data_IF_847976672719
#
_entry.id   IF_847976672719
#
_cell.length_a   1.000
_cell.length_b   1.000
_cell.length_c   1.000
_cell.angle_alpha   90.00
_cell.angle_beta   90.00
_cell.angle_gamma   90.00
#
_symmetry.space_group_name_H-M   'P 1'
#
loop_
_entity.id
_entity.type
_entity.pdbx_description
1 polymer ?
#
# COMPACT_ATOMS: atom_id res chain seq x y z
N UNK A 1 33.41 40.35 12.56
CA UNK A 1 34.14 38.94 12.65
C UNK A 1 33.21 37.93 13.59
N UNK A 2 33.72 38.49 15.13
CA UNK A 2 33.13 37.47 16.20
C UNK A 2 31.49 37.03 16.29
N UNK A 3 30.63 38.24 16.17
CA UNK A 3 29.17 38.28 15.53
C UNK A 3 28.92 37.27 14.55
N UNK A 4 29.76 36.75 13.59
CA UNK A 4 29.73 36.12 12.51
C UNK A 4 29.96 34.59 12.71
N UNK A 5 30.96 35.09 12.98
CA UNK A 5 31.81 33.54 13.71
C UNK A 5 30.34 32.58 14.40
N UNK A 6 29.87 33.18 15.76
CA UNK A 6 28.80 32.93 16.81
C UNK A 6 28.05 32.31 15.97
N UNK A 7 27.58 33.15 15.10
CA UNK A 7 25.74 32.48 13.84
C UNK A 7 26.26 31.02 13.23
N UNK A 8 27.66 31.17 12.75
CA UNK A 8 28.11 30.18 11.92
C UNK A 8 28.12 28.65 13.19
N UNK A 9 28.73 29.04 13.67
CA UNK A 9 28.81 28.07 15.45
C UNK A 9 27.14 27.50 15.31
N UNK A 10 26.58 28.36 15.74
CA UNK A 10 25.16 27.89 16.38
C UNK A 10 24.95 27.17 15.17
N UNK A 11 24.98 27.69 14.44
CA UNK A 11 24.12 26.97 12.49
C UNK A 11 24.59 25.77 12.65
N UNK A 12 26.24 25.30 13.22
CA UNK A 12 26.53 24.31 12.57
C UNK A 12 26.21 23.52 13.82
N UNK A 13 25.37 23.76 15.25
CA UNK A 13 25.42 22.81 16.34
C UNK A 13 23.66 22.53 16.08
N UNK A 14 23.21 23.57 15.25
CA UNK A 14 21.53 23.39 15.31
C UNK A 14 21.54 22.11 14.22
N UNK A 15 22.45 22.23 13.22
CA UNK A 15 22.00 20.94 12.19
C UNK A 15 22.82 19.26 12.56
N UNK A 16 23.65 19.28 14.20
CA UNK A 16 23.86 18.17 14.20
C UNK A 16 23.15 17.63 14.89
N UNK A 17 21.91 17.92 15.19
CA UNK A 17 20.85 16.80 15.65
C UNK A 17 19.21 16.64 15.26
N UNK A 18 19.76 16.66 13.38
CA UNK A 18 18.67 16.42 12.86
C UNK A 18 18.85 14.57 12.69
N UNK A 19 18.36 13.64 13.09
CA UNK A 19 17.89 12.33 12.80
C UNK A 19 16.46 12.42 12.30
N UNK A 20 16.96 12.03 10.53
CA UNK A 20 15.30 11.87 10.42
C UNK A 20 15.58 10.34 10.25
N UNK A 21 14.38 9.86 10.35
CA UNK A 21 13.83 8.42 10.44
C UNK A 21 13.81 7.93 8.94
N UNK A 22 14.04 6.92 8.62
CA UNK A 22 13.84 6.33 7.13
C UNK A 22 12.45 5.66 7.33
N UNK A 23 11.91 5.70 5.89
CA UNK A 23 10.04 5.49 5.79
C UNK A 23 10.38 4.77 5.02
N UNK A 24 9.12 4.04 4.66
CA UNK A 24 8.28 3.31 3.91
C UNK A 24 9.08 1.70 4.06
N UNK A 25 8.37 0.79 5.26
CA UNK A 25 8.45 0.06 5.59
C UNK A 25 8.11 -1.54 5.32
N UNK A 26 8.54 -2.47 4.35
CA UNK A 26 7.39 -3.76 3.78
C UNK A 26 7.18 -4.00 5.30
N UNK A 27 5.25 -4.09 5.32
CA UNK A 27 4.82 -4.79 6.26
C UNK A 27 5.45 -5.92 6.73
N UNK A 28 5.63 -7.47 6.33
CA UNK A 28 6.34 -8.22 5.99
C UNK A 28 7.62 -8.58 6.59
N UNK A 29 8.62 -7.12 6.89
CA UNK A 29 9.98 -7.24 7.11
C UNK A 29 9.83 -6.02 8.75
N UNK A 30 8.67 -5.47 9.00
CA UNK A 30 8.16 -5.21 10.50
C UNK A 30 9.26 -4.95 11.10
N UNK A 31 9.17 -6.54 11.49
CA UNK A 31 9.39 -6.76 12.51
C UNK A 31 11.11 -6.50 13.13
N UNK A 32 11.79 -5.99 12.19
CA UNK A 32 13.01 -5.77 12.21
C UNK A 32 13.22 -4.16 12.96
N UNK A 33 12.33 -3.51 12.21
CA UNK A 33 11.92 -1.96 12.74
C UNK A 33 11.06 -2.02 14.34
N UNK A 34 10.42 -2.88 15.13
CA UNK A 34 10.03 -2.78 15.96
C UNK A 34 10.91 -2.24 17.37
N UNK A 35 12.36 -2.64 17.36
CA UNK A 35 12.96 -1.91 18.69
C UNK A 35 13.36 -0.55 17.93
N UNK A 36 13.59 0.15 17.04
CA UNK A 36 13.60 1.41 16.97
C UNK A 36 11.90 2.18 16.96
N UNK A 37 11.00 1.64 16.84
CA UNK A 37 9.47 1.70 16.96
C UNK A 37 9.17 2.31 18.49
N UNK A 38 9.75 0.93 19.27
CA UNK A 38 9.30 1.27 20.44
C UNK A 38 10.38 1.96 21.58
N UNK A 39 11.27 2.60 21.03
CA UNK A 39 12.28 3.73 21.48
C UNK A 39 11.50 5.32 21.20
N UNK A 40 10.62 4.73 19.87
CA UNK A 40 9.47 5.94 19.96
C UNK A 40 8.18 6.25 20.71
N UNK A 41 8.02 5.08 21.51
CA UNK A 41 7.07 5.26 22.46
C UNK A 41 5.83 3.64 21.24
N UNK A 42 6.18 3.02 20.86
CA UNK A 42 4.94 1.86 20.44
C UNK A 42 5.19 0.86 20.59
N UNK A 43 3.30 0.90 20.71
CA UNK A 43 3.58 -0.35 22.19
C UNK A 43 3.17 -1.83 21.67
N UNK A 44 2.74 -1.80 20.33
CA UNK A 44 2.33 -3.14 19.40
C UNK A 44 3.46 -4.40 19.00
N UNK A 45 2.90 -5.13 18.89
CA UNK A 45 3.88 -6.10 17.98
C UNK A 45 3.83 -5.60 16.70
N UNK A 46 5.56 -7.12 16.33
CA UNK A 46 5.08 -6.91 14.58
C UNK A 46 3.81 -7.68 13.92
N UNK A 47 3.19 -8.74 14.87
CA UNK A 47 2.00 -9.32 14.51
C UNK A 47 0.31 -8.36 14.49
N UNK A 48 0.74 -7.07 15.53
CA UNK A 48 -0.40 -6.60 15.67
C UNK A 48 -0.77 -5.84 14.21
N UNK A 49 0.61 -5.54 13.41
CA UNK A 49 0.60 -4.99 12.17
C UNK A 49 0.65 -5.97 11.07
N UNK A 50 1.30 -6.65 10.93
CA UNK A 50 1.00 -7.83 10.01
C UNK A 50 1.04 -9.15 10.48
N UNK A 51 0.31 -10.08 10.23
CA UNK A 51 0.24 -11.25 10.49
C UNK A 51 -0.87 -12.33 9.68
N UNK A 52 -0.01 -12.61 9.03
CA UNK A 52 -0.86 -13.84 7.77
C UNK A 52 -2.12 -14.84 8.25
N UNK A 53 -1.83 -15.49 9.75
CA UNK A 53 -2.50 -16.04 10.05
C UNK A 53 -3.77 -15.75 11.34
N UNK A 54 -3.54 -14.35 11.38
CA UNK A 54 -4.80 -13.81 12.39
C UNK A 54 -4.61 -12.18 12.19
N UNK A 55 -6.07 -11.55 12.42
CA UNK A 55 -6.24 -10.14 11.80
C UNK A 55 -5.25 -9.88 12.56
N UNK A 56 -4.87 -8.41 11.71
CA UNK A 56 -4.05 -7.57 12.34
C UNK A 56 -3.79 -6.02 11.20
N UNK A 57 -3.23 -5.27 11.27
CA UNK A 57 -3.52 -3.96 10.71
C UNK A 57 -3.59 -3.70 9.31
N UNK A 58 -2.69 -4.80 9.03
CA UNK A 58 -2.94 -4.90 7.52
C UNK A 58 -4.31 -5.50 7.09
N UNK A 59 -5.05 -5.63 7.94
CA UNK A 59 -6.52 -6.01 7.09
C UNK A 59 -7.18 -4.76 6.90
N UNK A 60 -7.34 -3.84 8.06
CA UNK A 60 -7.91 -2.70 7.68
C UNK A 60 -7.55 -1.62 6.82
N UNK A 61 -6.73 -2.11 6.27
CA UNK A 61 -5.76 -1.22 4.77
C UNK A 61 -6.21 -1.75 3.67
N UNK A 62 -6.72 -1.17 2.57
CA UNK A 62 -7.12 -1.60 1.36
C UNK A 62 -6.60 -1.23 0.43
N UNK A 63 -6.26 -2.00 -1.19
CA UNK A 63 -6.25 -0.79 -1.95
C UNK A 63 -7.64 -0.41 -2.47
N UNK A 64 -7.64 0.84 -2.96
CA UNK A 64 -9.08 1.37 -3.08
C UNK A 64 -9.08 2.13 -4.25
N UNK A 65 -10.05 1.11 -5.24
CA UNK A 65 -9.57 1.93 -6.76
C UNK A 65 -8.95 1.30 -7.78
N UNK A 66 -8.21 2.54 -8.87
CA UNK A 66 -7.76 2.15 -8.79
C UNK A 66 -5.79 2.57 -8.61
N UNK A 67 -5.31 2.99 -7.36
CA UNK A 67 -4.57 3.32 -6.99
C UNK A 67 -4.57 3.89 -5.62
N UNK A 68 -5.52 4.14 -5.27
CA UNK A 68 -5.91 4.75 -3.70
C UNK A 68 -5.87 3.74 -2.39
N UNK A 69 -5.12 4.10 -1.35
CA UNK A 69 -5.64 3.72 -0.07
C UNK A 69 -7.06 3.64 0.54
N UNK A 70 -7.38 2.93 0.89
CA UNK A 70 -8.71 3.06 1.89
C UNK A 70 -8.57 2.65 3.26
N UNK A 71 -9.27 2.75 4.36
CA UNK A 71 -9.16 2.25 5.38
C UNK A 71 -10.46 1.75 6.21
N UNK A 72 -10.75 0.85 6.73
CA UNK A 72 -11.92 -0.13 7.38
C UNK A 72 -12.09 0.53 8.43
N UNK A 73 -12.97 1.37 9.47
CA UNK A 73 -13.18 1.90 10.32
C UNK A 73 -14.47 0.89 11.29
N UNK A 74 -14.98 0.25 10.75
CA UNK A 74 -16.22 -0.31 11.57
C UNK A 74 -16.10 -1.78 10.93
N UNK A 75 -16.71 -2.97 11.86
CA UNK A 75 -16.61 -4.43 11.37
C UNK A 75 -17.79 -4.99 10.15
N UNK A 76 -18.72 -3.45 10.45
CA UNK A 76 -19.56 -3.50 8.94
C UNK A 76 -19.12 -2.91 7.70
N UNK A 77 -17.90 -2.30 7.84
CA UNK A 77 -17.29 -2.36 6.34
C UNK A 77 -17.23 -0.91 5.86
N UNK A 78 -17.94 0.05 6.83
CA UNK A 78 -17.63 1.29 6.59
C UNK A 78 -16.07 2.01 6.16
N UNK A 79 -15.85 2.09 4.97
CA UNK A 79 -14.85 3.11 4.49
C UNK A 79 -14.69 3.69 4.55
N UNK A 80 -13.30 4.28 4.85
CA UNK A 80 -12.81 5.86 4.79
C UNK A 80 -11.78 6.07 3.92
N UNK A 81 -11.36 6.96 3.02
CA UNK A 81 -10.51 7.11 2.13
C UNK A 81 -10.26 8.87 1.67
N UNK A 82 -9.57 9.27 0.88
CA UNK A 82 -9.32 10.51 0.49
C UNK A 82 -9.88 11.28 -0.36
N UNK A 83 -10.57 12.09 -0.22
CA UNK A 83 -11.69 13.21 -1.53
C UNK A 83 -11.05 13.02 -3.10
N UNK A 84 -10.17 12.88 -3.43
CA UNK A 84 -9.92 12.66 -4.49
C UNK A 84 -9.86 11.54 -4.64
N UNK A 85 -9.85 10.11 -3.89
CA UNK A 85 -10.03 8.80 -4.23
C UNK A 85 -11.64 8.33 -4.59
N UNK A 86 -12.50 9.24 -4.43
CA UNK A 86 -14.06 8.74 -4.89
C UNK A 86 -14.56 9.66 -5.26
N UNK A 87 -13.64 10.75 -5.91
CA UNK A 87 -14.14 12.26 -6.67
C UNK A 87 -14.90 11.55 -8.06
N UNK A 88 -14.59 10.67 -8.67
CA UNK A 88 -14.97 9.88 -9.44
C UNK A 88 -16.60 9.51 -9.62
N UNK A 89 -16.73 8.79 -8.09
CA UNK A 89 -17.44 8.36 -7.99
C UNK A 89 -19.11 9.26 -7.32
N UNK A 90 -18.21 10.60 -6.56
CA UNK A 90 -19.09 11.55 -5.84
C UNK A 90 -19.43 12.75 -7.65
N UNK A 91 -18.88 12.49 -8.60
CA UNK A 91 -19.31 13.06 -9.78
C UNK A 91 -20.27 12.24 -10.36
N UNK A 92 -20.00 11.14 -10.75
CA UNK A 92 -20.97 10.15 -11.08
C UNK A 92 -22.38 10.22 -10.79
N UNK A 93 -22.67 10.31 -9.49
CA UNK A 93 -23.76 10.75 -8.65
C UNK A 93 -24.40 12.26 -8.74
N UNK A 94 -22.94 13.23 -8.88
CA UNK A 94 -23.72 14.04 -9.19
C UNK A 94 -24.70 14.79 -9.99
N UNK A 95 -26.12 15.63 -9.76
CA UNK A 95 -26.26 16.24 -11.03
C UNK A 95 -26.65 17.94 -10.76
N UNK A 96 -27.25 18.93 -11.60
CA UNK A 96 -27.73 20.26 -11.48
C UNK A 96 -28.38 20.55 -10.25
N UNK A 97 -29.66 19.48 -9.76
CA UNK A 97 -30.30 19.21 -8.85
C UNK A 97 -29.92 18.50 -7.21
N UNK A 98 -28.69 17.84 -7.71
CA UNK A 98 -27.91 17.46 -6.43
C UNK A 98 -26.55 17.49 -6.77
N UNK A 99 -25.82 18.62 -6.24
CA UNK A 99 -24.82 18.82 -6.74
C UNK A 99 -23.60 18.25 -5.49
N UNK A 100 -23.77 16.73 -5.39
CA UNK A 100 -22.77 16.46 -4.14
C UNK A 100 -21.39 16.71 -3.89
N UNK A 101 -20.85 17.23 -5.02
CA UNK A 101 -19.68 17.43 -5.03
C UNK A 101 -19.21 19.30 -4.30
N UNK A 102 -20.50 20.22 -4.61
CA UNK A 102 -20.36 21.22 -3.77
C UNK A 102 -21.44 20.82 -2.26
N UNK A 103 -22.11 20.08 -2.49
CA UNK A 103 -23.45 20.41 -0.86
C UNK A 103 -22.60 19.23 0.16
N UNK A 104 -21.95 18.02 -0.37
CA UNK A 104 -21.63 16.63 0.10
C UNK A 104 -23.15 16.02 -0.28
N UNK A 105 -22.63 14.63 0.18
CA UNK A 105 -23.75 13.59 0.78
C UNK A 105 -23.59 12.92 1.50
N UNK A 106 -24.58 12.56 2.42
CA UNK A 106 -24.63 11.22 3.87
C UNK A 106 -25.56 10.63 3.75
N UNK A 107 -25.20 8.90 3.39
CA UNK A 107 -26.35 8.57 4.06
C UNK A 107 -26.80 8.26 5.36
N UNK A 108 -27.96 8.27 5.48
CA UNK A 108 -28.04 8.03 7.12
C UNK A 108 -28.44 7.13 7.52
N UNK A 109 -29.08 5.52 6.63
CA UNK A 109 -29.03 4.45 6.42
C UNK A 109 -28.39 4.02 5.45
N UNK A 110 -27.98 1.79 5.09
CA UNK A 110 -27.67 1.65 3.95
C UNK A 110 -28.31 1.60 2.75
N UNK A 111 -30.04 1.32 3.18
CA UNK A 111 -30.46 2.18 2.30
C UNK A 111 -30.11 3.11 1.10
N UNK A 112 -30.05 4.24 1.56
CA UNK A 112 -29.85 5.63 1.35
C UNK A 112 -28.62 5.19 0.83
N UNK A 113 -27.54 4.61 0.50
CA UNK A 113 -25.85 4.37 0.35
C UNK A 113 -26.17 4.49 -1.45
N UNK A 114 -25.55 5.12 -2.33
CA UNK A 114 -25.38 5.18 -3.27
C UNK A 114 -24.57 3.64 -3.74
N UNK A 115 -24.77 3.40 -5.17
CA UNK A 115 -23.85 2.15 -5.66
C UNK A 115 -22.74 2.54 -6.43
N UNK A 116 -21.91 2.19 -6.01
CA UNK A 116 -20.68 2.20 -7.11
C UNK A 116 -20.15 1.30 -7.87
N UNK A 117 -20.91 1.01 -9.22
CA UNK A 117 -20.60 0.39 -9.72
C UNK A 117 -18.62 0.10 -10.41
N UNK A 118 -18.50 -0.95 -10.15
CA UNK A 118 -17.32 -1.31 -11.31
C UNK A 118 -16.03 -0.85 -9.78
N UNK A 119 -16.32 0.07 -9.17
CA UNK A 119 -15.36 0.31 -8.05
C UNK A 119 -15.05 -0.86 -7.29
N UNK A 120 -13.69 -1.32 -7.31
CA UNK A 120 -12.93 -2.11 -6.50
C UNK A 120 -12.44 -1.92 -5.15
N UNK A 121 -12.37 -2.66 -3.93
CA UNK A 121 -11.55 -2.67 -2.70
C UNK A 121 -10.89 -4.06 -2.80
N UNK A 122 -9.33 -3.88 -2.84
CA UNK A 122 -8.71 -5.39 -2.69
C UNK A 122 -7.72 -5.21 -0.99
N UNK A 123 -8.11 -6.21 -0.55
CA UNK A 123 -7.82 -6.75 0.88
C UNK A 123 -6.46 -7.48 0.99
N UNK A 124 -5.04 -7.07 1.27
CA UNK A 124 -3.68 -7.83 0.92
C UNK A 124 -4.20 -8.88 2.02
N UNK A 125 -4.25 -10.44 1.16
CA UNK A 125 -4.00 -11.54 2.08
C UNK A 125 -2.50 -11.74 2.73
N UNK A 126 -1.56 -12.20 1.90
CA UNK A 126 -0.57 -11.95 2.06
C UNK A 126 0.44 -11.65 1.27
N UNK A 127 1.61 -11.33 1.67
CA UNK A 127 3.20 -11.14 0.19
C UNK A 127 4.14 -12.02 0.68
N UNK A 128 4.35 -12.90 -0.71
CA UNK A 128 5.81 -13.37 -0.25
C UNK A 128 6.97 -12.63 -1.26
N UNK A 129 8.39 -13.06 -0.20
CA UNK A 129 9.69 -12.92 -1.41
C UNK A 129 9.50 -13.77 -2.82
N UNK A 130 9.78 -13.18 -3.72
CA UNK A 130 9.72 -14.35 -5.33
C UNK A 130 11.20 -13.86 -6.02
N UNK A 131 11.75 -13.11 -5.46
CA UNK A 131 12.92 -12.51 -5.98
C UNK A 131 13.91 -13.73 -6.92
N UNK A 132 14.54 -14.52 -6.00
CA UNK A 132 15.16 -15.77 -6.59
C UNK A 132 14.46 -16.76 -8.28
N UNK A 133 12.82 -16.66 -7.71
CA UNK A 133 11.87 -17.46 -8.82
C UNK A 133 12.22 -16.53 -9.99
N UNK A 134 11.64 -15.01 -10.03
CA UNK A 134 11.72 -14.33 -10.85
C UNK A 134 12.79 -13.68 -11.43
N UNK A 135 13.83 -13.66 -11.04
CA UNK A 135 15.28 -13.67 -11.64
C UNK A 135 15.60 -14.93 -12.30
N UNK A 136 15.26 -16.42 -11.91
CA UNK A 136 15.86 -17.27 -12.31
C UNK A 136 15.86 -17.66 -13.76
N UNK A 137 17.38 -17.86 -14.76
CA UNK A 137 17.72 -17.77 -15.99
C UNK A 137 18.20 -16.19 -16.05
N UNK A 138 17.79 -14.97 -15.87
CA UNK A 138 18.43 -13.70 -15.75
C UNK A 138 20.29 -13.86 -14.97
N UNK A 139 21.13 -13.50 -16.70
CA UNK A 139 22.49 -13.67 -16.70
C UNK A 139 22.71 -12.08 -16.30
N UNK A 140 24.13 -11.50 -15.55
CA UNK A 140 24.62 -10.19 -15.53
C UNK A 140 25.17 -9.46 -17.06
N UNK A 141 25.10 -10.70 -17.98
CA UNK A 141 25.18 -10.34 -19.18
C UNK A 141 24.28 -10.42 -20.22
N UNK A 142 22.90 -10.40 -19.76
CA UNK A 142 21.90 -10.29 -20.76
C UNK A 142 21.60 -8.94 -20.76
N UNK A 143 21.25 -8.83 -21.82
CA UNK A 143 20.65 -7.36 -21.98
C UNK A 143 19.45 -6.80 -21.23
N UNK A 144 19.08 -5.73 -21.40
CA UNK A 144 17.85 -5.44 -20.80
C UNK A 144 16.64 -5.73 -21.18
N UNK A 145 16.50 -6.40 -22.70
CA UNK A 145 15.30 -6.44 -23.14
C UNK A 145 15.27 -8.01 -22.83
N UNK A 146 15.94 -8.55 -22.86
CA UNK A 146 16.28 -9.99 -22.60
C UNK A 146 15.99 -10.23 -21.10
N UNK A 147 16.60 -9.69 -20.42
CA UNK A 147 16.04 -9.26 -18.90
C UNK A 147 14.52 -9.22 -18.66
N UNK A 148 13.60 -8.30 -18.87
CA UNK A 148 12.51 -7.97 -18.85
C UNK A 148 11.95 -9.33 -19.75
N UNK A 149 12.19 -9.61 -20.54
CA UNK A 149 10.69 -11.05 -20.88
C UNK A 149 11.53 -12.39 -19.94
N UNK A 150 12.65 -12.31 -19.45
CA UNK A 150 13.02 -13.55 -18.51
C UNK A 150 11.94 -13.22 -17.34
N UNK A 151 11.78 -11.91 -16.77
CA UNK A 151 11.00 -11.64 -15.50
C UNK A 151 9.95 -11.81 -15.93
N UNK A 152 9.69 -11.38 -17.18
CA UNK A 152 7.55 -11.10 -17.38
C UNK A 152 7.30 -13.23 -17.53
N UNK A 153 7.80 -13.31 -17.78
CA UNK A 153 7.72 -14.94 -18.19
C UNK A 153 7.29 -15.66 -16.46
N UNK A 154 8.85 -15.50 -15.97
CA UNK A 154 8.71 -15.95 -14.70
C UNK A 154 8.06 -15.69 -13.70
N UNK A 155 7.22 -14.12 -13.92
CA UNK A 155 6.40 -13.22 -12.57
C UNK A 155 4.66 -13.87 -13.27
N UNK A 156 3.99 -14.18 -14.91
CA UNK A 156 3.09 -14.47 -15.35
C UNK A 156 3.19 -15.80 -14.86
N UNK A 157 4.12 -16.66 -14.52
CA UNK A 157 3.52 -18.07 -14.14
C UNK A 157 4.15 -18.54 -12.88
N UNK A 158 4.18 -17.81 -12.03
CA UNK A 158 4.00 -17.23 -10.62
C UNK A 158 2.60 -16.75 -10.45
N UNK A 159 1.91 -16.07 -10.92
CA UNK A 159 0.49 -15.32 -11.00
C UNK A 159 -0.37 -16.49 -11.30
N UNK A 160 -0.40 -17.22 -12.48
CA UNK A 160 -0.43 -18.15 -12.46
C UNK A 160 -1.23 -19.69 -11.49
N UNK A 161 -0.25 -19.75 -11.00
CA UNK A 161 0.51 -20.58 -9.80
C UNK A 161 -0.90 -20.19 -8.87
N UNK A 162 -0.10 -19.00 -8.42
CA UNK A 162 -1.23 -18.60 -6.99
C UNK A 162 -2.58 -18.21 -6.97
N UNK A 163 -3.13 -17.55 -8.40
CA UNK A 163 -4.52 -17.79 -9.02
C UNK A 163 -5.58 -19.18 -9.39
N UNK A 164 -4.39 -20.31 -9.14
CA UNK A 164 -4.64 -21.87 -9.69
C UNK A 164 -5.80 -22.14 -8.32
N UNK A 165 -7.11 -22.22 -8.40
CA UNK A 165 -7.74 -23.24 -7.91
C UNK A 165 -8.46 -22.43 -6.25
N UNK A 166 -8.11 -20.79 -7.29
CA UNK A 166 -8.71 -19.49 -6.07
C UNK A 166 -9.58 -18.80 -6.37
N UNK A 167 -10.17 -17.49 -5.69
CA UNK A 167 -11.00 -16.99 -6.05
C UNK A 167 -9.56 -14.94 -6.00
N UNK A 168 -8.52 -15.58 -5.73
CA UNK A 168 -7.73 -14.44 -4.87
C UNK A 168 -7.10 -14.06 -6.94
N UNK A 169 -6.70 -12.85 -6.34
CA UNK A 169 -6.02 -12.12 -7.60
C UNK A 169 -4.18 -11.85 -6.85
N UNK A 170 -3.28 -11.70 -7.93
CA UNK A 170 -2.28 -11.88 -7.72
C UNK A 170 -1.46 -10.89 -8.52
N UNK A 171 -0.47 -10.37 -7.97
CA UNK A 171 0.71 -9.66 -8.57
C UNK A 171 2.25 -9.87 -8.37
N UNK A 172 2.53 -9.24 -9.38
CA UNK A 172 4.28 -9.36 -8.97
C UNK A 172 4.89 -7.97 -9.55
N UNK A 173 5.22 -7.64 -8.06
CA UNK A 173 6.10 -6.21 -8.20
C UNK A 173 7.49 -6.40 -8.03
N UNK A 174 8.40 -5.26 -8.67
CA UNK A 174 9.75 -5.24 -8.40
C UNK A 174 10.12 -4.07 -7.47
N UNK A 175 10.77 -4.01 -5.97
CA UNK A 175 10.89 -3.01 -5.48
C UNK A 175 12.53 -2.64 -5.69
N UNK A 176 12.77 -1.55 -4.93
CA UNK A 176 14.29 -1.35 -4.79
C UNK A 176 14.92 -1.37 -6.34
N UNK A 177 14.32 -0.69 -7.15
CA UNK A 177 14.60 -0.79 -8.39
C UNK A 177 15.29 -1.98 -9.65
N UNK A 178 14.19 -2.68 -9.03
CA UNK A 178 14.07 -4.77 -9.22
C UNK A 178 15.40 -5.06 -8.90
N UNK A 179 16.13 -4.79 -7.57
CA UNK A 179 16.44 -5.97 -6.79
C UNK A 179 15.90 -6.28 -6.05
N UNK A 180 14.73 -6.49 -5.79
CA UNK A 180 13.89 -7.75 -5.03
C UNK A 180 12.13 -7.80 -6.15
N UNK A 181 11.81 -8.81 -5.83
CA UNK A 181 10.14 -8.97 -6.36
C UNK A 181 9.53 -9.46 -4.99
N UNK A 182 7.84 -9.73 -5.10
CA UNK A 182 7.22 -9.76 -3.98
C UNK A 182 5.98 -9.71 -4.91
N UNK A 183 5.60 -11.16 -4.46
CA UNK A 183 4.08 -11.69 -5.35
C UNK A 183 3.19 -11.29 -4.13
N UNK A 184 1.64 -10.41 -4.85
CA UNK A 184 1.12 -10.02 -3.37
C UNK A 184 -0.34 -10.75 -3.59
N UNK A 185 -0.63 -11.52 -2.62
CA UNK A 185 -1.96 -11.87 -3.40
C UNK A 185 -3.13 -11.05 -2.47
N UNK A 186 -4.57 -11.03 -3.39
CA UNK A 186 -5.77 -10.02 -2.89
C UNK A 186 -7.18 -10.60 -3.03
N UNK A 187 -7.38 -10.01 -2.25
CA UNK A 187 -8.88 -10.70 -2.28
C UNK A 187 -9.56 -9.50 -3.10
N UNK A 188 -10.33 -9.58 -4.10
CA UNK A 188 -10.87 -8.48 -4.02
C UNK A 188 -12.38 -8.35 -4.61
N UNK A 189 -13.29 -7.45 -3.87
CA UNK A 189 -14.65 -6.94 -4.00
C UNK A 189 -15.24 -5.90 -4.67
N UNK A 190 -15.86 -5.80 -5.85
CA UNK A 190 -16.52 -5.36 -6.58
C UNK A 190 -17.82 -4.54 -6.21
N UNK A 191 -17.88 -3.47 -6.91
CA UNK A 191 -19.45 -2.73 -7.02
C UNK A 191 -19.89 -2.12 -5.12
N UNK A 192 -18.27 -1.65 -4.62
CA UNK A 192 -17.94 -0.88 -3.54
C UNK A 192 -19.36 0.44 -2.79
#
# INVERSE_FOLDING_TARGET
>A
MKKLLLFVVLFFVSISNLNADEGMWLPSLIKERIPDMKKNGFKLTAKDLYDINKASLKDAIVHFGGGCTGELISPDGLLITNHHCGFGQIQSHSSVQNDYLKDGFWAMTREAELPNKGLTVRFLVRMDDVTETVLKGVSNSSDEKERDKIIRANSEKLIEQAKKGTHYDARVEGLYYGNQYFIFIYETFTDV
#
